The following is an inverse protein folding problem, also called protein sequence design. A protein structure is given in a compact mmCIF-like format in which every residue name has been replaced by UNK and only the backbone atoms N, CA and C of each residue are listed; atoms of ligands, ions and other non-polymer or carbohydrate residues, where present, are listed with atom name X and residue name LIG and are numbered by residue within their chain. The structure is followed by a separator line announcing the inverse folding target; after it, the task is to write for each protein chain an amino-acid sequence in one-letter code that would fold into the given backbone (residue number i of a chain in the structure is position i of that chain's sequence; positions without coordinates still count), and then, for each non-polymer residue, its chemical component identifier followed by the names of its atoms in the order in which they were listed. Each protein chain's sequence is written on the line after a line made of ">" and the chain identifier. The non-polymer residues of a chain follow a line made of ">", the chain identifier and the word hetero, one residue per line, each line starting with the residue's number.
data_IF_040506450090
#
_entry.id   IF_040506450090
#
_cell.length_a   1.000
_cell.length_b   1.000
_cell.length_c   1.000
_cell.angle_alpha   90.00
_cell.angle_beta   90.00
_cell.angle_gamma   90.00
#
_symmetry.space_group_name_H-M   'P 1'
#
loop_
_entity.id
_entity.type
_entity.pdbx_description
1 polymer ?
#
# COMPACT_ATOMS: atom_id res chain seq x y z
N UNK A 1 -41.14 -6.92 47.27
CA UNK A 1 -40.35 -6.77 47.96
C UNK A 1 -40.62 -7.12 49.75
N UNK A 2 -39.74 -6.65 50.74
CA UNK A 2 -38.08 -6.07 50.95
C UNK A 2 -36.79 -7.19 50.98
N UNK A 3 -35.66 -6.95 50.84
CA UNK A 3 -34.90 -5.85 51.05
C UNK A 3 -34.34 -6.32 52.30
N UNK A 4 -32.87 -6.35 52.39
CA UNK A 4 -32.01 -7.02 53.66
C UNK A 4 -30.90 -5.96 53.73
N UNK A 5 -30.90 -4.95 54.59
CA UNK A 5 -29.63 -4.06 55.06
C UNK A 5 -28.65 -4.79 56.16
N UNK A 6 -27.80 -4.73 56.00
CA UNK A 6 -26.76 -5.69 56.74
C UNK A 6 -25.57 -4.32 57.47
N UNK A 7 -25.87 -4.61 58.99
CA UNK A 7 -24.82 -3.46 59.50
C UNK A 7 -23.21 -3.31 59.87
N UNK A 8 -22.38 -1.80 59.73
CA UNK A 8 -21.38 -1.65 59.69
C UNK A 8 -21.25 -1.75 61.08
N UNK A 9 -19.27 -1.95 61.24
CA UNK A 9 -18.92 -2.25 62.41
C UNK A 9 -18.24 -0.58 62.46
N UNK A 10 -17.99 -0.40 63.43
CA UNK A 10 -17.52 0.69 64.04
C UNK A 10 -15.84 0.58 64.65
N UNK A 11 -14.61 1.05 64.80
CA UNK A 11 -13.30 1.39 65.30
C UNK A 11 -13.15 1.11 67.07
N UNK A 12 -12.21 0.58 66.94
CA UNK A 12 -10.78 0.89 68.23
C UNK A 12 -9.83 -0.13 68.17
N UNK A 13 -8.54 0.14 68.45
CA UNK A 13 -8.05 1.28 68.60
C UNK A 13 -6.05 0.80 68.62
N UNK A 14 -4.96 1.87 68.83
CA UNK A 14 -4.04 1.06 69.64
C UNK A 14 -2.73 1.27 68.53
N UNK A 15 -1.84 2.07 69.04
CA UNK A 15 -0.31 2.18 68.92
C UNK A 15 0.80 0.86 68.25
N UNK A 16 1.80 0.72 67.75
CA UNK A 16 3.08 0.51 67.92
C UNK A 16 4.10 1.37 67.06
N UNK A 17 5.19 1.93 67.67
CA UNK A 17 6.18 2.88 67.00
C UNK A 17 7.00 1.55 66.32
N UNK A 18 8.14 1.68 65.57
CA UNK A 18 8.61 1.01 65.48
C UNK A 18 9.97 1.44 64.13
N UNK A 19 11.29 1.95 64.95
CA UNK A 19 12.24 2.73 63.78
C UNK A 19 12.88 1.11 63.06
N UNK A 20 12.73 1.31 61.47
CA UNK A 20 13.68 0.55 61.16
C UNK A 20 14.69 1.71 59.98
N UNK A 21 15.80 1.67 59.76
CA UNK A 21 16.45 2.43 59.49
C UNK A 21 16.61 1.44 58.02
N UNK A 22 15.78 1.96 56.71
CA UNK A 22 15.97 1.33 55.63
C UNK A 22 16.44 1.80 54.87
N UNK A 23 18.05 1.44 54.42
CA UNK A 23 18.95 1.17 53.26
C UNK A 23 18.40 1.71 52.22
N UNK A 24 18.60 2.94 51.59
CA UNK A 24 18.40 3.30 50.40
C UNK A 24 18.86 2.60 49.47
N UNK A 25 18.79 1.26 48.78
CA UNK A 25 19.02 0.50 47.85
C UNK A 25 18.28 1.69 46.21
N UNK A 26 19.07 2.09 45.98
CA UNK A 26 18.97 2.96 44.52
C UNK A 26 19.01 1.97 43.66
N UNK A 27 17.66 1.18 43.78
CA UNK A 27 17.13 0.69 42.16
C UNK A 27 17.50 1.54 41.25
N UNK A 28 18.31 1.74 40.07
CA UNK A 28 17.81 2.51 39.25
C UNK A 28 17.38 1.49 38.27
N UNK A 29 15.74 2.79 38.00
CA UNK A 29 15.12 1.76 37.51
C UNK A 29 15.79 1.79 35.89
N UNK A 30 16.15 0.46 35.69
CA UNK A 30 16.67 0.38 34.23
C UNK A 30 15.37 1.28 33.53
N UNK A 31 15.99 1.97 32.98
CA UNK A 31 15.08 3.05 32.42
C UNK A 31 14.95 2.38 30.85
N UNK A 32 13.15 2.29 30.70
CA UNK A 32 12.22 1.99 29.27
C UNK A 32 13.32 2.94 28.18
N UNK A 33 14.27 1.96 27.23
CA UNK A 33 14.99 3.10 26.51
C UNK A 33 13.89 4.25 25.57
N UNK A 34 14.31 5.30 25.54
CA UNK A 34 13.51 6.59 24.64
C UNK A 34 12.99 6.30 23.81
N UNK A 35 11.75 6.65 23.87
CA UNK A 35 10.52 6.64 23.05
C UNK A 35 11.35 6.71 21.11
N UNK A 36 11.09 5.86 20.48
CA UNK A 36 12.05 5.90 18.59
C UNK A 36 11.43 7.73 18.02
N UNK A 37 10.72 8.61 18.98
CA UNK A 37 10.87 10.34 18.62
C UNK A 37 12.19 10.69 18.66
N UNK A 38 12.84 10.65 19.09
CA UNK A 38 14.15 11.19 19.43
C UNK A 38 15.51 10.24 17.72
N UNK A 39 14.86 9.52 16.81
CA UNK A 39 15.31 8.65 15.86
C UNK A 39 15.23 9.35 14.76
N UNK A 40 16.24 9.81 13.97
CA UNK A 40 15.73 10.85 12.63
C UNK A 40 14.71 9.90 11.89
N UNK A 41 13.88 10.60 11.37
CA UNK A 41 12.58 10.17 10.62
C UNK A 41 13.04 11.53 9.39
N UNK A 42 13.09 10.45 7.98
CA UNK A 42 12.95 11.06 6.63
C UNK A 42 11.43 10.73 5.88
N UNK A 43 10.98 11.39 5.48
CA UNK A 43 9.77 10.62 4.98
C UNK A 43 9.93 10.78 3.67
N UNK A 44 10.08 9.48 2.54
CA UNK A 44 9.66 9.61 1.41
C UNK A 44 9.09 10.43 0.85
N UNK A 45 10.12 11.27 -0.34
CA UNK A 45 9.13 12.23 -1.33
C UNK A 45 8.65 11.70 -2.80
N UNK A 46 8.09 12.06 -3.45
CA UNK A 46 7.71 11.15 -5.08
C UNK A 46 8.35 11.90 -6.00
N UNK A 47 8.78 11.89 -7.12
CA UNK A 47 8.61 13.02 -8.02
C UNK A 47 8.10 12.04 -9.48
N UNK A 48 7.37 12.79 -10.34
CA UNK A 48 6.72 12.38 -11.33
C UNK A 48 7.70 11.36 -12.37
N UNK A 49 6.96 10.57 -12.92
CA UNK A 49 7.95 9.95 -14.30
C UNK A 49 7.20 9.89 -15.37
N UNK A 50 6.24 9.14 -15.37
CA UNK A 50 5.45 9.20 -16.69
C UNK A 50 3.92 8.48 -16.03
N UNK A 51 2.82 9.29 -16.87
CA UNK A 51 1.45 8.39 -16.82
C UNK A 51 1.18 7.89 -18.04
N UNK A 52 0.47 6.06 -17.67
CA UNK A 52 -0.20 5.53 -19.06
C UNK A 52 -1.64 5.72 -19.06
N UNK A 53 -1.99 5.64 -20.06
CA UNK A 53 -3.53 5.27 -20.51
C UNK A 53 -3.57 3.86 -20.70
N UNK A 54 -3.48 3.05 -20.15
CA UNK A 54 -3.34 1.35 -20.22
C UNK A 54 -5.55 0.85 -20.96
N UNK A 55 -5.50 0.91 -21.76
CA UNK A 55 -6.17 0.01 -22.60
C UNK A 55 -6.79 -0.93 -22.54
N UNK A 56 -8.06 -1.81 -22.18
CA UNK A 56 -8.37 -2.70 -21.88
C UNK A 56 -9.20 -3.56 -22.27
N UNK A 57 -9.63 -4.79 -22.58
CA UNK A 57 -10.79 -5.51 -22.70
C UNK A 57 -11.61 -5.84 -21.93
N UNK A 58 -13.02 -6.58 -22.09
CA UNK A 58 -13.81 -6.75 -21.21
C UNK A 58 -13.02 -7.69 -20.02
N UNK A 59 -13.46 -7.68 -18.92
CA UNK A 59 -12.87 -8.73 -17.48
C UNK A 59 -13.60 -10.11 -17.83
N UNK A 60 -12.53 -11.46 -18.37
CA UNK A 60 -12.68 -12.38 -17.80
C UNK A 60 -12.75 -13.16 -16.51
N UNK A 61 -14.03 -13.26 -15.99
CA UNK A 61 -14.13 -14.54 -14.57
C UNK A 61 -12.77 -15.62 -14.70
N UNK A 62 -12.58 -16.29 -13.50
CA UNK A 62 -11.75 -17.45 -13.81
C UNK A 62 -11.88 -18.15 -12.49
N UNK A 63 -13.18 -17.78 -12.09
CA UNK A 63 -14.07 -18.35 -11.17
C UNK A 63 -13.43 -18.24 -9.41
N UNK A 64 -14.00 -18.77 -8.49
CA UNK A 64 -13.23 -18.62 -7.12
C UNK A 64 -12.30 -19.34 -6.55
N UNK A 65 -11.73 -18.97 -5.79
CA UNK A 65 -10.85 -19.84 -4.96
C UNK A 65 -10.84 -19.46 -3.67
N UNK A 66 -10.39 -20.10 -2.25
CA UNK A 66 -10.53 -20.26 -1.16
C UNK A 66 -9.84 -18.75 -0.51
N UNK A 67 -9.21 -17.98 -1.44
CA UNK A 67 -8.65 -16.49 -1.34
C UNK A 67 -9.63 -15.38 -1.44
N UNK A 68 -10.30 -15.77 -2.66
CA UNK A 68 -11.51 -15.08 -3.35
C UNK A 68 -11.19 -15.32 -4.76
N UNK A 69 -11.97 -14.39 -5.55
CA UNK A 69 -12.28 -14.22 -6.75
C UNK A 69 -11.30 -14.34 -7.41
N UNK A 70 -11.15 -14.47 -8.71
CA UNK A 70 -10.06 -14.74 -9.94
C UNK A 70 -11.02 -13.55 -10.85
N UNK A 71 -10.08 -13.37 -11.45
CA UNK A 71 -10.19 -12.92 -12.76
C UNK A 71 -9.17 -11.95 -13.72
N UNK A 72 -9.11 -12.09 -14.90
CA UNK A 72 -8.20 -11.57 -15.65
C UNK A 72 -8.99 -10.30 -16.63
N UNK A 73 -7.67 -9.57 -16.79
CA UNK A 73 -8.44 -7.64 -17.50
C UNK A 73 -7.04 -8.20 -18.76
N UNK A 74 -7.45 -8.50 -20.14
CA UNK A 74 -6.75 -8.21 -20.84
C UNK A 74 -6.23 -6.84 -21.34
N UNK A 75 -4.84 -6.63 -21.50
CA UNK A 75 -4.69 -5.22 -22.09
C UNK A 75 -4.18 -4.80 -23.26
N UNK A 76 -5.08 -4.54 -24.22
CA UNK A 76 -5.47 -3.97 -25.66
C UNK A 76 -4.56 -3.51 -26.36
N UNK A 77 -4.00 -2.14 -25.13
CA UNK A 77 -2.99 -1.14 -26.06
C UNK A 77 -2.78 0.31 -24.96
N UNK A 78 -2.76 0.99 -25.50
CA UNK A 78 -2.99 2.52 -24.79
C UNK A 78 -1.73 3.52 -25.34
N UNK A 79 -1.39 4.05 -24.58
CA UNK A 79 -0.22 5.02 -24.72
C UNK A 79 0.57 5.65 -23.25
N UNK A 80 1.85 6.16 -23.84
CA UNK A 80 2.02 6.50 -22.31
C UNK A 80 2.99 8.03 -22.60
N UNK A 81 3.41 8.94 -21.71
CA UNK A 81 4.02 9.49 -21.87
C UNK A 81 4.64 10.40 -20.36
N UNK A 82 5.91 11.12 -20.29
CA UNK A 82 5.99 11.82 -19.01
C UNK A 82 7.56 12.48 -20.09
N UNK A 83 8.37 13.44 -18.77
CA UNK A 83 9.39 14.33 -19.23
C UNK A 83 10.52 13.49 -20.16
N UNK A 84 10.73 12.48 -19.62
CA UNK A 84 12.11 12.15 -20.66
C UNK A 84 11.82 10.28 -21.17
N UNK A 85 10.29 10.15 -21.55
CA UNK A 85 9.80 9.23 -22.10
C UNK A 85 8.51 9.01 -22.71
N UNK A 86 8.19 8.38 -23.83
CA UNK A 86 6.93 8.42 -24.52
C UNK A 86 6.49 7.56 -25.58
N UNK A 87 5.70 6.54 -25.79
CA UNK A 87 5.19 6.04 -26.56
C UNK A 87 4.24 4.84 -26.62
N UNK A 88 4.00 3.95 -26.62
CA UNK A 88 2.13 2.98 -26.98
C UNK A 88 2.59 1.80 -25.81
N UNK A 89 1.70 1.32 -25.69
CA UNK A 89 1.41 0.35 -24.78
C UNK A 89 0.87 -0.70 -25.78
N UNK A 90 1.57 -1.44 -25.44
CA UNK A 90 1.43 -2.70 -26.98
C UNK A 90 0.52 -3.81 -25.99
N UNK A 91 -0.19 -4.37 -26.96
CA UNK A 91 -1.20 -5.55 -26.78
C UNK A 91 -0.39 -6.76 -26.69
N UNK A 92 -1.39 -7.91 -25.51
CA UNK A 92 -0.60 -8.92 -25.36
C UNK A 92 -0.45 -9.66 -23.74
N UNK A 93 -0.48 -8.18 -23.03
CA UNK A 93 -0.17 -8.16 -21.38
C UNK A 93 -1.71 -8.40 -21.15
N UNK A 94 -1.57 -8.73 -19.87
CA UNK A 94 -3.18 -8.91 -19.08
C UNK A 94 -2.94 -8.28 -17.22
N UNK A 95 -3.66 -8.12 -16.53
CA UNK A 95 -3.91 -7.72 -15.06
C UNK A 95 -4.75 -9.32 -14.76
N UNK A 96 -4.00 -9.93 -13.81
CA UNK A 96 -4.75 -10.79 -12.69
C UNK A 96 -5.32 -10.94 -11.95
N UNK A 97 -6.51 -10.58 -11.65
CA UNK A 97 -7.01 -9.90 -10.25
C UNK A 97 -7.55 -10.57 -9.24
N UNK A 98 -7.13 -10.72 -7.99
CA UNK A 98 -8.04 -11.74 -6.91
C UNK A 98 -8.45 -10.58 -6.44
N UNK A 99 -10.39 -10.66 -6.15
CA UNK A 99 -10.74 -10.04 -5.00
C UNK A 99 -11.10 -10.63 -3.41
N UNK A 100 -10.07 -10.46 -2.77
CA UNK A 100 -10.12 -10.88 -1.58
C UNK A 100 -11.80 -11.34 -1.19
N UNK A 101 -11.88 -11.33 0.08
CA UNK A 101 -12.97 -12.09 0.52
C UNK A 101 -14.01 -10.32 1.46
N UNK A 102 -12.54 -10.37 1.79
CA UNK A 102 -12.62 -8.93 2.46
C UNK A 102 -12.73 -7.27 1.64
N UNK A 103 -13.01 -7.65 0.23
CA UNK A 103 -13.51 -6.84 -0.78
C UNK A 103 -12.24 -5.88 -1.14
N UNK A 104 -11.06 -6.28 -0.67
CA UNK A 104 -9.79 -5.35 -1.26
C UNK A 104 -9.46 -6.33 -2.47
N UNK A 105 -8.81 -5.22 -3.02
CA UNK A 105 -8.71 -6.10 -5.04
C UNK A 105 -7.32 -6.22 -4.91
N UNK A 106 -6.42 -7.26 -5.28
CA UNK A 106 -4.50 -7.43 -5.42
C UNK A 106 -4.77 -7.10 -7.21
N UNK A 107 -4.20 -6.35 -7.66
CA UNK A 107 -4.46 -7.03 -9.14
C UNK A 107 -2.31 -7.20 -9.73
N UNK A 108 -2.05 -7.85 -10.54
CA UNK A 108 -0.71 -7.69 -10.86
C UNK A 108 -1.00 -7.80 -12.12
N UNK A 109 -0.26 -6.87 -13.21
CA UNK A 109 -0.71 -6.60 -14.23
C UNK A 109 0.96 -6.65 -14.86
N UNK A 110 1.05 -7.46 -16.32
CA UNK A 110 2.54 -7.55 -16.48
C UNK A 110 2.03 -7.60 -18.28
N UNK A 111 2.64 -6.65 -18.60
CA UNK A 111 2.57 -5.84 -19.96
C UNK A 111 3.63 -5.47 -20.45
N UNK A 112 3.80 -4.76 -21.86
CA UNK A 112 4.93 -4.24 -22.70
C UNK A 112 4.54 -2.61 -23.01
N UNK A 113 5.62 -2.36 -23.14
CA UNK A 113 5.54 -0.81 -23.27
C UNK A 113 7.04 -0.34 -24.38
N UNK A 114 6.41 0.19 -26.09
CA UNK A 114 6.84 0.51 -26.78
C UNK A 114 7.77 1.92 -26.85
N UNK A 115 8.71 2.52 -26.17
CA UNK A 115 9.26 4.02 -26.45
C UNK A 115 9.11 4.15 -28.19
N UNK A 116 9.37 5.38 -28.31
CA UNK A 116 9.48 6.35 -29.43
C UNK A 116 10.95 5.67 -30.00
N UNK A 117 11.44 5.46 -29.66
CA UNK A 117 13.10 5.41 -30.50
C UNK A 117 13.19 3.52 -30.51
N UNK A 118 12.14 2.59 -30.67
CA UNK A 118 11.72 1.33 -30.83
C UNK A 118 12.17 0.49 -29.21
N UNK A 119 12.74 0.84 -28.29
CA UNK A 119 13.07 -0.18 -27.02
C UNK A 119 11.55 -0.41 -26.78
N UNK A 120 11.98 -1.73 -26.19
CA UNK A 120 10.83 -2.66 -25.78
C UNK A 120 10.84 -2.36 -23.78
N UNK A 121 9.89 -1.90 -23.28
CA UNK A 121 10.24 -1.70 -21.91
C UNK A 121 9.19 -3.37 -21.05
N UNK A 122 9.52 -3.93 -20.00
CA UNK A 122 8.50 -4.92 -19.53
C UNK A 122 8.42 -4.22 -18.55
N UNK A 123 6.94 -4.24 -17.87
CA UNK A 123 6.44 -3.39 -16.79
C UNK A 123 5.80 -4.18 -15.80
N UNK A 124 5.77 -4.71 -14.80
CA UNK A 124 5.10 -5.13 -13.75
C UNK A 124 4.36 -4.39 -12.98
N UNK A 125 2.98 -3.83 -12.96
CA UNK A 125 2.37 -3.08 -11.95
C UNK A 125 1.29 -3.83 -10.88
N UNK A 126 2.05 -3.79 -10.21
CA UNK A 126 1.02 -4.54 -8.64
C UNK A 126 0.36 -3.24 -7.84
N UNK A 127 -1.00 -3.32 -7.69
CA UNK A 127 -1.96 -2.59 -7.55
C UNK A 127 -2.70 -3.05 -5.98
N UNK A 128 -2.60 -2.36 -5.14
CA UNK A 128 -3.75 -2.83 -3.69
C UNK A 128 -4.37 -1.59 -3.89
N UNK A 129 -5.76 -2.44 -4.21
CA UNK A 129 -7.62 -0.99 -3.97
C UNK A 129 -8.35 -2.04 -3.22
N UNK A 130 -8.34 -0.77 -1.85
CA UNK A 130 -9.23 -0.73 -0.90
C UNK A 130 -10.41 0.18 -1.20
N UNK A 131 -11.41 -0.12 -1.52
CA UNK A 131 -12.41 0.67 -1.95
C UNK A 131 -13.15 1.93 -0.94
N UNK A 132 -12.61 0.98 0.63
CA UNK A 132 -12.86 2.10 1.87
C UNK A 132 -13.99 1.29 2.50
N UNK A 133 -14.20 1.00 3.38
CA UNK A 133 -15.10 0.71 4.46
C UNK A 133 -15.03 1.22 5.47
N UNK A 134 -16.81 1.31 5.58
CA UNK A 134 -16.85 2.21 7.33
C UNK A 134 -16.01 3.64 7.60
N UNK A 135 -16.23 4.48 6.50
CA UNK A 135 -15.95 5.83 6.54
C UNK A 135 -14.11 5.67 6.14
N UNK A 136 -13.23 4.89 5.74
CA UNK A 136 -12.17 4.62 5.65
C UNK A 136 -12.05 5.26 4.12
N UNK A 137 -10.97 5.98 3.60
CA UNK A 137 -10.71 6.93 2.50
C UNK A 137 -10.03 5.60 1.50
N UNK A 138 -10.52 6.12 0.20
CA UNK A 138 -9.91 4.90 -1.13
C UNK A 138 -9.13 5.00 -1.00
N UNK A 139 -7.89 3.63 -1.30
CA UNK A 139 -6.73 3.59 -1.60
C UNK A 139 -6.12 2.67 -2.98
N UNK A 140 -5.72 3.62 -3.55
CA UNK A 140 -5.39 2.80 -4.90
C UNK A 140 -4.14 3.25 -5.44
N UNK A 141 -2.98 2.38 -4.91
CA UNK A 141 -1.48 2.66 -4.90
C UNK A 141 -1.16 1.46 -5.65
N UNK A 142 -0.02 1.80 -6.81
CA UNK A 142 0.55 0.94 -7.40
C UNK A 142 2.00 0.76 -7.03
N UNK A 143 3.10 -0.25 -7.03
CA UNK A 143 4.16 -0.38 -6.71
C UNK A 143 4.75 -1.16 -8.52
N UNK A 144 5.26 -0.63 -8.96
CA UNK A 144 5.80 -0.72 -10.47
C UNK A 144 7.18 -1.05 -10.50
N UNK A 145 7.30 -2.04 -11.17
CA UNK A 145 8.63 -2.86 -11.75
C UNK A 145 8.49 -2.12 -13.25
N UNK A 146 9.96 -1.70 -13.95
CA UNK A 146 10.30 -1.71 -15.15
C UNK A 146 11.75 -2.54 -15.46
N UNK A 147 11.63 -3.03 -16.03
CA UNK A 147 12.80 -3.79 -16.78
C UNK A 147 12.91 -3.62 -18.55
N UNK A 148 13.72 -2.29 -18.31
CA UNK A 148 14.31 -2.02 -19.98
C UNK A 148 15.82 -2.48 -20.63
N UNK A 149 15.43 -2.52 -21.52
CA UNK A 149 16.73 -2.94 -22.53
C UNK A 149 18.00 -2.08 -21.93
N UNK A 150 19.35 -2.33 -22.36
CA UNK A 150 20.50 -1.49 -22.18
C UNK A 150 20.56 -0.22 -23.37
N UNK A 151 21.11 1.04 -22.58
CA UNK A 151 20.58 2.21 -23.56
C UNK A 151 19.80 3.19 -22.64
N UNK A 152 19.50 4.06 -23.79
CA UNK A 152 18.76 5.42 -23.24
C UNK A 152 17.78 5.22 -22.12
N UNK A 153 16.72 4.29 -22.12
CA UNK A 153 16.10 3.69 -20.67
C UNK A 153 16.71 3.39 -19.71
N UNK A 154 17.49 2.90 -19.89
CA UNK A 154 18.17 1.65 -18.73
C UNK A 154 18.37 2.44 -17.16
N UNK A 155 17.89 4.13 -17.11
CA UNK A 155 17.60 4.29 -15.91
C UNK A 155 16.69 4.05 -15.25
N UNK A 156 15.65 3.47 -16.07
CA UNK A 156 14.38 3.17 -15.34
C UNK A 156 14.51 1.66 -14.58
N UNK A 157 15.68 1.15 -14.51
CA UNK A 157 15.95 -0.14 -14.02
C UNK A 157 16.65 0.17 -12.46
N UNK A 158 16.85 1.38 -12.41
CA UNK A 158 17.50 2.38 -10.82
C UNK A 158 16.74 2.25 -10.32
N UNK A 159 14.88 2.49 -10.62
CA UNK A 159 13.84 3.34 -9.90
C UNK A 159 13.47 2.53 -8.97
N UNK A 160 12.89 3.26 -7.59
CA UNK A 160 11.81 2.46 -6.93
C UNK A 160 10.24 3.59 -7.19
N UNK A 161 9.40 2.67 -8.04
CA UNK A 161 8.56 2.99 -8.21
C UNK A 161 7.80 2.66 -7.71
N UNK A 162 6.86 3.81 -7.23
CA UNK A 162 5.01 3.73 -7.24
C UNK A 162 4.35 4.44 -7.61
N UNK A 163 2.61 3.65 -7.71
CA UNK A 163 2.07 5.06 -8.47
C UNK A 163 0.95 4.77 -8.15
N UNK A 164 -0.41 5.67 -8.66
CA UNK A 164 -2.01 5.82 -8.41
C UNK A 164 -2.52 5.52 -9.63
N UNK A 165 -3.52 4.41 -9.53
CA UNK A 165 -4.78 3.76 -10.66
C UNK A 165 -5.97 4.56 -10.37
N UNK A 166 -6.29 5.07 -11.59
CA UNK A 166 -7.69 5.40 -12.13
C UNK A 166 -8.39 4.92 -12.96
N UNK A 167 -9.81 4.66 -12.82
CA UNK A 167 -10.21 3.97 -13.89
C UNK A 167 -11.06 5.18 -14.83
N UNK A 168 -10.78 5.38 -15.85
CA UNK A 168 -11.20 6.14 -17.21
C UNK A 168 -13.07 5.75 -17.52
N UNK A 169 -13.31 4.45 -16.86
CA UNK A 169 -14.74 4.36 -17.67
C UNK A 169 -15.75 5.18 -16.98
N UNK A 170 -17.27 5.42 -17.44
CA UNK A 170 -17.73 4.23 -18.75
C UNK A 170 -17.07 5.49 -19.70
N UNK A 171 -16.30 6.56 -19.71
CA UNK A 171 -16.17 7.02 -20.86
C UNK A 171 -14.81 6.86 -21.56
N UNK A 172 -14.22 5.81 -21.34
CA UNK A 172 -13.09 5.27 -22.23
C UNK A 172 -12.69 3.48 -21.08
N UNK A 173 -12.80 2.68 -22.08
CA UNK A 173 -12.39 1.17 -21.71
C UNK A 173 -10.85 1.36 -21.32
N UNK A 174 -10.44 1.87 -20.44
CA UNK A 174 -9.36 2.19 -20.32
C UNK A 174 -8.78 2.61 -18.35
N UNK A 175 -7.69 2.56 -17.84
CA UNK A 175 -6.97 2.89 -16.73
C UNK A 175 -6.40 3.77 -16.89
N UNK A 176 -5.90 5.28 -16.16
CA UNK A 176 -4.64 5.96 -16.28
C UNK A 176 -3.76 5.81 -14.82
N UNK A 177 -2.68 5.26 -15.02
CA UNK A 177 -1.46 4.86 -14.53
C UNK A 177 -0.37 6.08 -14.11
N UNK A 178 -0.18 6.97 -12.92
CA UNK A 178 0.77 7.80 -12.98
C UNK A 178 1.82 6.86 -12.29
N UNK A 179 2.69 7.01 -12.52
CA UNK A 179 4.12 6.30 -12.06
C UNK A 179 5.16 7.63 -11.40
N UNK A 180 5.53 7.67 -10.39
CA UNK A 180 6.60 8.17 -9.49
C UNK A 180 8.15 7.15 -8.79
N UNK A 181 8.63 8.35 -8.71
CA UNK A 181 9.92 7.91 -8.10
C UNK A 181 10.00 7.98 -6.64
N UNK A 182 10.66 7.47 -6.14
CA UNK A 182 10.90 7.89 -4.53
C UNK A 182 12.52 8.74 -4.62
N UNK A 183 12.14 10.15 -3.77
CA UNK A 183 12.94 10.84 -3.84
C UNK A 183 13.72 11.49 -2.40
#
# INVERSE_FOLDING_TARGET
>A
MPHRDAPHPDRRTLLLAGTGLALAGNAAAEGVPGGLTDLPLVPPRTEFVYEAVVEIAPLVPLGDSPLGERRIVPITGGRFQGPRIRGTVLPGGADRQLVRKDGVRQLDALYEMKAEDGAILTVRNQVLIDPGRDGAPDYRFSTIAVTAPEGPHAWLNRLVLVGTLHSLRPAQAAVLVRAFRLA
#
